data_IF_046032673388
#
_entry.id   IF_046032673388
#
_cell.length_a   1.000
_cell.length_b   1.000
_cell.length_c   1.000
_cell.angle_alpha   90.00
_cell.angle_beta   90.00
_cell.angle_gamma   90.00
#
_symmetry.space_group_name_H-M   'P 1'
#
loop_
_entity.id
_entity.type
_entity.pdbx_description
1 polymer ?
#
# COMPACT_ATOMS: atom_id res chain seq x y z
N UNK A 1 20.66 19.71 1.74
CA UNK A 1 21.28 19.77 3.02
C UNK A 1 20.08 20.38 4.06
N UNK A 2 18.93 19.87 4.32
CA UNK A 2 18.45 20.15 5.67
C UNK A 2 18.11 19.39 6.31
N UNK A 3 18.65 18.98 7.12
CA UNK A 3 18.16 19.10 9.00
C UNK A 3 17.33 17.75 8.73
N UNK A 4 17.74 16.26 9.11
CA UNK A 4 16.88 15.05 9.58
C UNK A 4 16.55 15.04 11.46
N UNK A 5 16.95 16.41 11.51
CA UNK A 5 16.24 16.67 13.27
C UNK A 5 14.77 17.05 12.99
N UNK A 6 13.83 17.92 12.11
CA UNK A 6 13.06 18.31 12.11
C UNK A 6 11.35 17.71 12.13
N UNK A 7 11.80 16.11 11.50
CA UNK A 7 10.80 15.26 10.96
C UNK A 7 10.30 14.08 12.29
N UNK A 8 10.83 14.01 13.28
CA UNK A 8 9.83 13.32 14.39
C UNK A 8 8.84 14.30 15.05
N UNK A 9 9.06 15.42 14.83
CA UNK A 9 8.24 16.79 15.47
C UNK A 9 6.54 16.42 15.22
N UNK A 10 6.29 16.53 13.50
CA UNK A 10 4.96 16.48 13.61
C UNK A 10 4.00 15.55 13.72
N UNK A 11 4.51 14.03 14.38
CA UNK A 11 3.69 12.59 14.67
C UNK A 11 3.94 12.62 15.98
N UNK A 12 5.65 12.83 16.50
CA UNK A 12 6.20 12.75 17.94
C UNK A 12 6.70 11.15 18.01
N UNK A 13 8.40 11.18 17.91
CA UNK A 13 9.01 10.09 18.59
C UNK A 13 8.21 8.87 19.39
N UNK A 14 7.55 9.42 20.55
CA UNK A 14 6.74 8.68 21.31
C UNK A 14 5.09 8.10 20.34
N UNK A 15 4.32 8.49 19.67
CA UNK A 15 3.62 8.40 19.08
C UNK A 15 3.87 7.18 17.81
N UNK A 16 4.91 6.68 17.56
CA UNK A 16 5.35 6.09 16.84
C UNK A 16 6.15 4.61 17.22
N UNK A 17 5.76 3.43 16.54
CA UNK A 17 6.24 1.95 16.65
C UNK A 17 6.87 1.47 15.44
N UNK A 18 7.86 0.57 15.39
CA UNK A 18 8.01 0.20 14.21
C UNK A 18 8.51 -1.21 14.00
N UNK A 19 7.22 -1.57 13.13
CA UNK A 19 7.73 -3.56 13.25
C UNK A 19 8.60 -4.20 12.23
N UNK A 20 9.39 -4.75 11.49
CA UNK A 20 10.08 -4.90 10.79
C UNK A 20 10.02 -7.09 10.79
N UNK A 21 9.41 -7.53 9.77
CA UNK A 21 9.56 -8.72 9.78
C UNK A 21 10.63 -9.01 8.73
N UNK A 22 12.11 -9.37 8.18
CA UNK A 22 12.69 -10.19 7.56
C UNK A 22 12.90 -11.69 7.15
N UNK A 23 12.64 -12.01 6.18
CA UNK A 23 13.10 -13.60 5.98
C UNK A 23 13.63 -13.60 4.51
N UNK A 24 14.84 -14.66 5.57
CA UNK A 24 15.29 -15.29 4.22
C UNK A 24 16.59 -14.38 3.54
N UNK A 25 16.61 -13.39 3.26
CA UNK A 25 17.55 -12.48 2.85
C UNK A 25 19.22 -13.09 2.61
N UNK A 26 19.81 -13.37 1.52
CA UNK A 26 21.04 -13.64 1.45
C UNK A 26 21.90 -12.51 1.59
N UNK A 27 21.33 -11.56 1.22
CA UNK A 27 22.27 -10.69 0.93
C UNK A 27 22.45 -9.30 2.32
N UNK A 28 23.03 -8.16 2.38
CA UNK A 28 23.59 -7.35 3.48
C UNK A 28 21.65 -7.25 4.49
N UNK A 29 21.01 -7.05 4.04
CA UNK A 29 19.58 -6.50 4.68
C UNK A 29 19.81 -7.30 6.45
N UNK A 30 20.48 -8.67 6.20
CA UNK A 30 20.33 -8.66 8.07
C UNK A 30 21.05 -7.56 9.10
N UNK A 31 22.60 -7.60 8.51
CA UNK A 31 23.43 -6.22 9.15
C UNK A 31 22.78 -5.02 8.97
N UNK A 32 22.33 -4.77 8.01
CA UNK A 32 21.76 -3.36 7.66
C UNK A 32 20.56 -3.18 9.19
N UNK A 33 19.53 -3.97 9.03
CA UNK A 33 18.67 -4.15 9.70
C UNK A 33 18.96 -4.26 11.54
N UNK A 34 20.11 -4.96 11.52
CA UNK A 34 20.81 -4.74 12.71
C UNK A 34 21.01 -3.48 13.10
N UNK A 35 21.88 -2.42 12.30
CA UNK A 35 22.23 -1.51 12.34
C UNK A 35 21.33 -0.43 12.42
N UNK A 36 20.17 -0.43 11.65
CA UNK A 36 19.16 -0.06 12.24
C UNK A 36 18.59 -0.12 13.65
N UNK A 37 17.69 -1.37 14.12
CA UNK A 37 17.95 -1.44 15.64
C UNK A 37 18.54 -0.49 15.99
N UNK A 38 19.92 -0.45 16.14
CA UNK A 38 20.46 0.24 16.78
C UNK A 38 20.18 1.69 16.67
N UNK A 39 19.89 2.36 15.89
CA UNK A 39 19.58 3.47 15.43
C UNK A 39 18.18 3.57 15.91
N UNK A 40 16.95 3.15 15.88
CA UNK A 40 15.61 3.52 16.67
C UNK A 40 16.58 3.13 18.01
N UNK A 41 16.65 2.57 18.63
CA UNK A 41 16.79 2.48 19.83
C UNK A 41 17.86 3.41 20.73
N UNK A 42 19.04 4.04 19.93
CA UNK A 42 19.16 5.42 20.41
C UNK A 42 18.91 6.46 20.26
N UNK A 43 17.50 6.55 19.56
CA UNK A 43 16.40 7.54 19.37
C UNK A 43 15.05 7.52 20.36
N UNK A 44 15.50 6.31 21.10
CA UNK A 44 14.28 5.90 21.77
C UNK A 44 12.74 5.33 20.65
N UNK A 45 13.32 5.13 20.00
CA UNK A 45 11.94 5.03 19.25
C UNK A 45 11.47 3.31 19.08
N UNK A 46 10.34 3.16 19.68
CA UNK A 46 10.14 1.62 20.41
C UNK A 46 9.52 0.99 18.78
N UNK A 47 10.64 0.02 18.84
CA UNK A 47 10.43 -1.02 17.71
C UNK A 47 10.79 -2.82 17.84
N UNK A 48 10.27 -3.51 16.72
CA UNK A 48 10.55 -4.90 17.33
C UNK A 48 10.91 -5.15 15.27
N UNK A 49 11.96 -5.69 15.73
CA UNK A 49 12.93 -6.07 14.65
C UNK A 49 13.29 -7.38 14.59
N UNK A 50 12.56 -8.86 13.61
CA UNK A 50 13.07 -10.06 13.58
C UNK A 50 13.49 -10.38 11.61
N UNK A 51 14.31 -10.82 12.00
CA UNK A 51 15.01 -11.42 10.75
C UNK A 51 15.10 -12.93 11.40
N UNK A 52 14.53 -14.07 10.07
CA UNK A 52 14.79 -15.31 10.25
C UNK A 52 15.04 -15.83 9.27
N UNK A 53 15.51 -17.02 9.16
CA UNK A 53 16.43 -18.23 7.99
C UNK A 53 15.58 -19.12 7.78
N UNK A 54 14.58 -18.54 6.65
CA UNK A 54 13.39 -19.42 6.12
C UNK A 54 14.05 -20.32 4.89
N UNK A 55 14.52 -21.58 4.65
CA UNK A 55 15.06 -22.65 3.87
C UNK A 55 13.96 -22.51 2.63
N UNK A 56 12.63 -22.76 3.32
CA UNK A 56 11.81 -23.69 2.46
C UNK A 56 10.43 -22.90 1.48
N UNK A 57 11.68 -21.89 0.36
CA UNK A 57 11.04 -20.96 -0.10
C UNK A 57 11.31 -22.00 -1.55
N UNK A 58 9.94 -22.61 -1.44
CA UNK A 58 10.33 -23.62 -2.82
C UNK A 58 8.50 -23.21 -3.30
N UNK A 59 7.70 -22.47 -4.41
CA UNK A 59 6.87 -22.60 -4.74
C UNK A 59 6.79 -22.78 -6.45
N UNK A 60 5.53 -23.51 -6.85
CA UNK A 60 5.64 -23.81 -8.20
C UNK A 60 5.64 -22.38 -9.35
N UNK A 61 5.37 -21.10 -8.87
CA UNK A 61 4.89 -20.09 -9.80
C UNK A 61 4.85 -19.08 -8.59
N UNK A 62 4.49 -17.83 -8.98
CA UNK A 62 4.80 -16.92 -8.35
C UNK A 62 3.07 -16.03 -7.72
N UNK A 63 2.33 -16.99 -8.25
CA UNK A 63 0.86 -16.71 -7.56
C UNK A 63 0.85 -17.60 -6.73
N UNK A 64 1.74 -18.54 -6.36
CA UNK A 64 1.06 -20.35 -5.74
C UNK A 64 0.18 -19.93 -4.55
N UNK A 65 -0.39 -20.96 -3.77
CA UNK A 65 -1.10 -20.44 -2.93
C UNK A 65 0.26 -20.57 -2.15
N UNK A 66 1.00 -21.46 -1.98
CA UNK A 66 1.77 -21.99 -0.85
C UNK A 66 2.92 -20.51 -0.64
N UNK A 67 2.80 -19.72 -1.76
CA UNK A 67 3.84 -18.45 -1.72
C UNK A 67 2.75 -17.56 -1.11
N UNK A 68 1.62 -17.07 -1.44
CA UNK A 68 0.71 -16.59 -1.27
C UNK A 68 0.13 -16.69 0.47
N UNK A 69 0.40 -18.06 1.30
CA UNK A 69 0.39 -18.12 2.43
C UNK A 69 1.62 -17.75 2.99
N UNK A 70 2.86 -18.01 2.75
CA UNK A 70 4.19 -17.48 2.90
C UNK A 70 4.09 -16.14 3.54
N UNK A 71 3.73 -15.30 2.62
CA UNK A 71 3.52 -13.72 2.50
C UNK A 71 2.40 -13.71 3.28
N UNK A 72 1.32 -14.12 3.50
CA UNK A 72 0.39 -13.79 4.72
C UNK A 72 0.80 -13.70 5.94
N UNK A 73 1.75 -14.95 6.04
CA UNK A 73 2.22 -15.48 7.79
C UNK A 73 3.14 -14.46 7.83
N UNK A 74 4.06 -14.00 6.66
CA UNK A 74 4.83 -12.56 7.07
C UNK A 74 5.02 -11.67 7.48
N UNK A 75 3.81 -11.07 6.68
CA UNK A 75 2.82 -9.77 6.90
C UNK A 75 2.16 -9.80 8.45
N UNK A 76 1.48 -10.88 8.56
CA UNK A 76 1.18 -11.07 10.26
C UNK A 76 2.36 -11.08 11.53
N UNK A 77 3.69 -12.19 11.04
CA UNK A 77 4.30 -11.37 12.01
C UNK A 77 4.57 -10.34 12.63
N UNK A 78 5.08 -9.22 11.07
CA UNK A 78 4.58 -7.75 11.37
C UNK A 78 3.56 -7.07 12.28
N UNK A 79 2.73 -7.86 12.31
CA UNK A 79 1.49 -7.02 12.75
C UNK A 79 1.34 -7.47 14.16
N UNK A 80 1.67 -8.81 14.20
CA UNK A 80 2.24 -9.02 15.94
C UNK A 80 1.85 -8.34 17.37
N UNK A 81 2.70 -7.38 17.29
CA UNK A 81 2.47 -5.69 17.98
C UNK A 81 1.47 -5.52 18.58
N UNK A 82 0.16 -5.54 17.46
CA UNK A 82 -0.81 -5.10 17.50
C UNK A 82 -2.08 -6.13 17.82
N UNK A 83 -1.49 -7.25 17.08
CA UNK A 83 -2.86 -8.13 16.87
C UNK A 83 -2.15 -9.59 17.92
N UNK A 84 -1.08 -9.72 18.51
CA UNK A 84 -0.84 -11.11 19.17
C UNK A 84 -1.73 -11.43 20.48
N UNK A 85 -2.03 -12.52 20.95
CA UNK A 85 -3.25 -13.12 21.53
C UNK A 85 -1.97 -13.27 22.70
N UNK A 86 -0.52 -13.34 22.73
CA UNK A 86 0.39 -13.30 23.93
C UNK A 86 0.69 -11.87 23.92
N UNK A 87 0.55 -11.73 25.53
CA UNK A 87 0.54 -10.08 26.26
C UNK A 87 2.38 -10.04 26.39
N UNK A 88 3.39 -10.65 25.96
CA UNK A 88 4.56 -10.26 26.08
C UNK A 88 4.85 -10.17 24.73
N UNK A 89 4.21 -10.48 23.73
CA UNK A 89 4.92 -10.04 22.02
C UNK A 89 3.57 -8.86 21.91
N UNK A 90 2.59 -9.00 22.17
CA UNK A 90 1.76 -7.39 21.71
C UNK A 90 2.11 -6.50 22.61
N UNK A 91 1.81 -4.98 22.42
CA UNK A 91 2.02 -4.27 22.89
C UNK A 91 1.31 -3.89 23.56
N UNK A 92 1.72 -3.08 25.57
CA UNK A 92 0.55 -2.64 26.42
C UNK A 92 -0.40 -1.76 25.88
N UNK A 93 -0.13 -0.99 25.26
CA UNK A 93 -0.52 0.52 24.65
C UNK A 93 -1.16 0.21 23.46
N UNK A 94 -1.34 -1.32 22.76
CA UNK A 94 -1.50 -1.58 21.24
C UNK A 94 -3.05 -1.04 20.97
N UNK A 95 -3.96 -0.35 21.81
CA UNK A 95 -5.56 0.13 21.68
C UNK A 95 -4.91 1.87 21.58
N UNK A 96 -3.93 2.42 21.70
CA UNK A 96 -3.97 3.45 21.57
C UNK A 96 -3.15 4.27 20.16
N UNK A 97 -2.47 3.28 19.40
CA UNK A 97 -2.33 3.09 17.97
C UNK A 97 -3.57 3.37 17.36
N UNK A 98 -3.73 4.37 16.26
CA UNK A 98 -5.02 4.95 15.75
C UNK A 98 -4.71 4.09 14.18
N UNK A 99 -3.09 4.54 13.74
CA UNK A 99 -3.05 3.98 12.20
C UNK A 99 -1.80 3.55 12.00
N UNK A 100 -2.31 2.44 10.97
CA UNK A 100 -1.26 1.75 10.78
C UNK A 100 -0.60 1.90 9.43
N UNK A 101 0.45 1.98 8.94
CA UNK A 101 1.35 2.55 7.83
C UNK A 101 2.16 1.20 7.76
N UNK A 102 2.11 0.52 6.60
CA UNK A 102 2.43 -0.65 5.92
C UNK A 102 3.30 -0.57 4.95
N UNK A 103 4.63 -0.85 4.91
CA UNK A 103 5.73 0.04 4.07
C UNK A 103 5.95 -1.98 3.15
N UNK A 104 5.86 -1.96 2.03
CA UNK A 104 7.29 -3.06 1.12
C UNK A 104 8.70 -2.49 1.30
N UNK A 105 9.49 -3.63 0.49
CA UNK A 105 10.44 -3.38 0.18
C UNK A 105 10.54 -2.30 -0.30
N UNK A 106 10.00 -1.25 -0.47
CA UNK A 106 9.91 -0.32 -1.82
C UNK A 106 11.10 0.86 -1.32
N UNK A 107 11.40 1.72 -2.46
CA UNK A 107 11.85 3.21 -1.97
C UNK A 107 10.97 4.21 -1.95
N UNK A 108 10.92 5.15 -0.68
CA UNK A 108 9.90 6.07 -0.29
C UNK A 108 10.79 6.87 0.89
N UNK A 109 9.85 8.51 0.39
CA UNK A 109 9.98 9.58 1.16
C UNK A 109 9.33 9.34 2.51
N UNK A 110 10.03 10.27 3.20
CA UNK A 110 8.94 10.63 4.69
C UNK A 110 7.97 11.39 4.35
N UNK A 111 8.12 12.14 3.63
CA UNK A 111 6.91 12.84 2.48
C UNK A 111 5.40 12.44 2.27
N UNK A 112 6.29 11.09 1.57
CA UNK A 112 5.23 10.11 1.23
C UNK A 112 4.45 9.56 2.17
N UNK A 113 5.14 8.99 3.57
CA UNK A 113 4.28 8.74 4.16
C UNK A 113 3.73 9.78 5.12
N UNK A 114 3.67 10.75 5.72
CA UNK A 114 2.34 12.17 5.75
C UNK A 114 2.04 12.48 4.89
N UNK A 115 2.31 12.37 3.83
CA UNK A 115 0.91 12.78 2.60
C UNK A 115 0.02 11.33 2.71
N UNK A 116 0.61 10.38 2.49
CA UNK A 116 -0.57 9.20 2.76
C UNK A 116 -1.73 8.81 3.54
N UNK A 117 -1.02 9.42 4.99
CA UNK A 117 -1.66 9.45 6.17
C UNK A 117 -2.63 10.71 6.28
N UNK A 118 -2.47 12.00 5.54
CA UNK A 118 -3.40 12.76 5.21
C UNK A 118 -4.52 12.85 3.87
N UNK A 119 -4.51 11.30 3.46
CA UNK A 119 -4.98 11.37 2.14
C UNK A 119 -6.34 11.57 3.03
N UNK A 120 -7.28 12.49 2.17
CA UNK A 120 -8.79 12.78 2.30
C UNK A 120 -9.71 12.21 1.47
N UNK A 121 -10.58 11.70 1.56
CA UNK A 121 -11.60 10.83 -0.15
C UNK A 121 -12.28 11.76 -0.42
N UNK A 122 -13.08 12.00 -1.40
CA UNK A 122 -14.20 12.34 -2.21
C UNK A 122 -14.55 13.35 -1.69
N UNK A 123 -15.61 12.73 -0.40
CA UNK A 123 -16.17 13.35 0.39
C UNK A 123 -15.80 13.71 1.48
N UNK A 124 -14.41 14.40 1.45
CA UNK A 124 -13.91 14.95 2.62
C UNK A 124 -13.86 14.16 4.43
N UNK A 125 -13.89 12.90 3.81
CA UNK A 125 -14.50 11.77 5.48
C UNK A 125 -12.82 11.02 5.47
N UNK A 126 -12.74 10.21 6.47
CA UNK A 126 -12.01 9.22 6.70
C UNK A 126 -11.84 8.11 5.56
N UNK A 127 -10.60 7.68 5.28
CA UNK A 127 -10.25 6.45 5.04
C UNK A 127 -10.74 5.26 5.25
N UNK A 128 -10.98 4.35 4.92
CA UNK A 128 -10.54 2.25 5.75
C UNK A 128 -9.56 2.06 5.07
N UNK A 129 -8.63 2.50 3.48
CA UNK A 129 -7.45 1.94 3.19
C UNK A 129 -7.41 3.22 2.07
N UNK A 130 -6.10 3.71 2.65
CA UNK A 130 -5.23 4.37 1.27
C UNK A 130 -4.09 4.06 0.86
N UNK A 131 -3.96 3.74 0.03
CA UNK A 131 -2.51 3.41 -0.78
C UNK A 131 -1.74 4.25 -1.82
N UNK A 132 -0.52 4.26 -1.76
CA UNK A 132 0.42 4.71 -2.78
C UNK A 132 0.27 4.37 -4.21
N UNK A 133 1.06 4.30 -5.18
CA UNK A 133 1.63 3.70 -6.48
C UNK A 133 2.85 3.49 -6.37
N UNK A 134 2.90 2.03 -6.44
CA UNK A 134 4.23 1.23 -6.47
C UNK A 134 4.64 1.80 -7.94
N UNK A 135 6.12 1.68 -8.70
CA UNK A 135 6.54 1.66 -9.76
C UNK A 135 7.28 1.19 -10.27
N UNK A 136 7.66 -0.43 -11.10
CA UNK A 136 8.65 -1.02 -11.27
C UNK A 136 9.42 -1.38 -13.16
N UNK A 137 9.88 -1.62 -13.31
CA UNK A 137 10.17 -2.42 -14.50
C UNK A 137 9.23 -3.50 -14.83
N UNK A 138 8.67 -3.77 -15.32
CA UNK A 138 7.53 -4.83 -16.36
C UNK A 138 7.71 -4.66 -16.99
N UNK A 139 8.31 -5.90 -17.90
CA UNK A 139 8.49 -6.21 -19.66
C UNK A 139 8.90 -5.12 -20.04
N UNK A 140 10.27 -5.17 -20.33
CA UNK A 140 10.31 -3.69 -21.02
C UNK A 140 10.17 -2.77 -20.97
N UNK A 141 9.04 -1.99 -20.24
CA UNK A 141 8.40 -0.96 -19.64
C UNK A 141 8.19 -0.43 -18.53
N UNK A 142 8.38 1.14 -18.22
CA UNK A 142 7.53 1.34 -17.19
C UNK A 142 6.47 2.14 -16.79
N UNK A 143 5.88 1.45 -15.99
CA UNK A 143 4.40 1.41 -15.28
C UNK A 143 4.07 1.07 -14.09
N UNK A 144 2.73 1.27 -13.73
CA UNK A 144 2.07 1.07 -12.46
C UNK A 144 2.71 -0.46 -11.92
N UNK A 145 3.20 -0.71 -11.12
CA UNK A 145 3.45 -2.34 -10.58
C UNK A 145 2.04 -2.67 -9.78
N UNK A 146 2.20 -4.05 -9.73
CA UNK A 146 1.19 -4.95 -8.90
C UNK A 146 -0.37 -4.57 -9.69
N UNK A 147 -0.28 -4.16 -10.70
CA UNK A 147 -1.80 -4.11 -11.24
C UNK A 147 -2.77 -5.65 -11.04
N UNK A 148 -2.32 -6.62 -10.46
CA UNK A 148 -2.76 -8.04 -10.38
C UNK A 148 -3.63 -7.43 -8.81
N UNK A 149 -3.33 -7.03 -7.90
CA UNK A 149 -3.51 -6.36 -6.30
C UNK A 149 -4.52 -5.72 -6.50
N UNK A 150 -4.19 -4.03 -7.25
CA UNK A 150 -5.16 -3.36 -7.43
C UNK A 150 -6.39 -3.71 -8.26
N UNK A 151 -7.63 -2.87 -7.88
CA UNK A 151 -8.71 -2.77 -8.49
C UNK A 151 -9.20 -1.04 -8.73
N UNK A 152 -9.64 -0.75 -10.28
CA UNK A 152 -10.24 0.36 -10.23
C UNK A 152 -11.84 0.12 -9.37
N UNK A 153 -12.30 1.56 -9.30
CA UNK A 153 -14.01 1.61 -8.37
C UNK A 153 -14.81 0.34 -9.13
N UNK A 154 -14.59 0.11 -10.56
CA UNK A 154 -15.42 -0.96 -10.91
C UNK A 154 -15.22 -2.54 -10.89
N UNK A 155 -14.28 -2.75 -9.94
CA UNK A 155 -13.61 -3.85 -9.97
C UNK A 155 -12.64 -4.84 -10.81
N UNK A 156 -12.27 -3.97 -11.80
CA UNK A 156 -11.49 -4.38 -12.74
C UNK A 156 -10.04 -4.12 -12.22
N UNK A 157 -9.23 -5.06 -12.92
CA UNK A 157 -7.76 -4.50 -12.69
C UNK A 157 -6.98 -3.45 -13.43
N UNK A 158 -6.29 -3.11 -12.67
CA UNK A 158 -5.48 -1.94 -12.89
C UNK A 158 -4.10 -1.92 -14.19
N UNK A 159 -4.08 -0.99 -14.99
CA UNK A 159 -3.35 -1.47 -16.21
C UNK A 159 -1.69 -0.94 -15.83
N UNK A 160 -0.44 -1.70 -16.10
CA UNK A 160 1.21 -0.77 -16.27
C UNK A 160 0.80 0.84 -16.72
N UNK A 161 0.42 0.74 -17.56
CA UNK A 161 0.04 2.21 -18.34
C UNK A 161 -0.59 3.10 -18.07
N UNK A 162 -0.14 4.61 -18.34
CA UNK A 162 -1.07 5.44 -17.54
C UNK A 162 -2.53 5.78 -18.42
N UNK A 163 -3.67 5.93 -18.11
CA UNK A 163 -3.49 6.38 -16.55
C UNK A 163 -3.70 5.52 -16.07
N UNK A 164 -3.45 4.21 -16.14
CA UNK A 164 -4.02 2.77 -14.98
C UNK A 164 -5.09 2.91 -14.58
N UNK A 165 -6.07 3.20 -14.50
CA UNK A 165 -7.55 2.97 -14.35
C UNK A 165 -8.35 2.87 -15.46
N UNK A 166 -9.25 2.73 -15.54
CA UNK A 166 -10.53 2.26 -17.07
C UNK A 166 -11.69 3.45 -16.66
N UNK A 167 -12.16 3.57 -16.11
CA UNK A 167 -12.62 4.60 -15.06
C UNK A 167 -12.67 5.71 -15.63
N UNK A 168 -13.11 6.99 -16.26
CA UNK A 168 -13.19 8.09 -16.95
C UNK A 168 -12.77 8.91 -15.85
N UNK A 169 -13.64 8.92 -14.70
CA UNK A 169 -13.87 9.92 -12.97
C UNK A 169 -12.29 9.60 -12.87
N UNK A 170 -12.37 8.35 -11.86
CA UNK A 170 -11.11 7.92 -11.72
C UNK A 170 -9.68 8.29 -12.92
N UNK A 171 -9.57 8.11 -14.20
CA UNK A 171 -8.67 8.37 -14.85
C UNK A 171 -8.12 9.81 -14.67
N UNK A 172 -8.84 10.99 -14.85
CA UNK A 172 -8.83 12.40 -15.05
C UNK A 172 -8.60 13.09 -13.23
N UNK A 173 -8.63 12.38 -11.91
CA UNK A 173 -7.87 12.34 -10.77
C UNK A 173 -6.35 11.91 -10.95
N UNK A 174 -6.31 10.30 -11.71
CA UNK A 174 -4.82 10.26 -11.65
C UNK A 174 -4.46 11.34 -12.46
N UNK A 175 -4.67 12.36 -13.61
CA UNK A 175 -4.05 13.04 -13.99
C UNK A 175 -3.84 14.17 -13.28
N UNK A 176 -4.82 14.85 -12.44
CA UNK A 176 -4.63 15.76 -11.93
C UNK A 176 -3.85 15.78 -9.92
N UNK A 177 -3.43 14.15 -10.56
CA UNK A 177 -2.77 14.23 -8.92
C UNK A 177 -3.45 14.30 -7.70
N UNK A 178 -4.78 13.69 -8.18
CA UNK A 178 -5.93 13.46 -6.62
C UNK A 178 -5.98 12.54 -6.66
N UNK A 179 -6.80 12.38 -5.12
CA UNK A 179 -6.71 10.51 -4.48
C UNK A 179 -7.96 10.40 -5.47
N UNK A 180 -8.04 8.84 -5.77
CA UNK A 180 -9.26 8.53 -6.40
C UNK A 180 -10.22 7.05 -5.67
N UNK A 181 -11.52 7.32 -5.45
CA UNK A 181 -11.77 5.64 -5.33
C UNK A 181 -11.36 4.20 -5.90
N UNK A 182 -11.06 3.73 -5.33
CA UNK A 182 -10.42 2.24 -5.61
C UNK A 182 -11.53 0.93 -5.10
N UNK A 183 -11.36 -0.24 -6.00
CA UNK A 183 -12.03 -1.08 -5.24
C UNK A 183 -11.48 -2.01 -4.14
N UNK A 184 -10.10 -2.02 -4.36
CA UNK A 184 -9.00 -2.82 -3.88
C UNK A 184 -7.39 -2.00 -4.51
N UNK A 185 -6.67 -1.99 -3.13
CA UNK A 185 -5.35 -1.35 -3.48
C UNK A 185 -4.19 -2.16 -2.28
N UNK A 186 -3.05 -1.96 -2.96
CA UNK A 186 -2.01 -2.25 -1.48
C UNK A 186 -0.04 -1.70 -2.06
N UNK A 187 -0.33 -1.82 -2.94
CA UNK A 187 0.82 -0.92 -4.25
C UNK A 187 1.88 -0.07 -3.52
N UNK A 188 2.76 -0.93 -2.94
CA UNK A 188 4.04 -0.66 -2.03
C UNK A 188 3.61 -0.28 -0.69
N UNK A 189 3.19 0.95 -0.42
CA UNK A 189 2.92 1.84 0.68
C UNK A 189 1.03 1.55 0.61
N UNK A 190 0.99 1.62 2.06
CA UNK A 190 -0.25 1.72 2.35
C UNK A 190 -0.57 2.14 4.01
N UNK A 191 -1.79 2.84 4.40
CA UNK A 191 -2.36 3.29 5.32
C UNK A 191 -3.62 3.10 5.94
N UNK A 192 -3.67 2.25 7.05
CA UNK A 192 -5.13 2.14 7.14
C UNK A 192 -5.55 2.34 9.08
N UNK A 193 -6.84 2.85 9.42
CA UNK A 193 -7.21 2.64 10.68
C UNK A 193 -6.60 1.39 11.31
N UNK A 194 -5.99 1.27 12.30
CA UNK A 194 -6.04 0.28 13.14
C UNK A 194 -7.10 -0.43 13.93
N UNK A 195 -8.50 0.05 14.02
CA UNK A 195 -9.53 -0.62 14.47
C UNK A 195 -9.85 -1.71 14.26
N UNK A 196 -10.02 -1.97 12.69
CA UNK A 196 -10.14 -3.75 12.45
C UNK A 196 -9.41 -4.73 12.43
N UNK A 197 -7.99 -4.05 12.71
CA UNK A 197 -7.23 -5.00 12.88
C UNK A 197 -6.67 -5.11 14.39
N UNK A 198 -7.35 -4.41 15.57
CA UNK A 198 -7.10 -4.10 17.00
C UNK A 198 -7.52 -5.53 17.25
N UNK A 199 -6.67 -6.68 18.28
CA UNK A 199 -6.82 -7.79 18.82
C UNK A 199 -7.74 -8.11 19.81
N UNK A 200 -9.61 -8.16 19.22
CA UNK A 200 -10.82 -8.63 19.76
C UNK A 200 -10.85 -10.06 20.58
N UNK A 201 -11.17 -9.50 22.10
CA UNK A 201 -11.43 -11.64 22.38
C UNK A 201 -12.63 -12.22 22.75
N UNK A 202 -13.63 -11.58 21.35
CA UNK A 202 -14.78 -12.50 21.07
C UNK A 202 -14.77 -12.38 19.20
N UNK A 203 -14.95 -13.31 18.96
CA UNK A 203 -15.24 -13.75 17.82
C UNK A 203 -16.25 -15.62 17.15
N UNK A 204 -17.16 -15.08 16.21
CA UNK A 204 -17.39 -15.65 14.52
C UNK A 204 -18.13 -15.17 14.30
N UNK A 205 -18.64 -14.60 12.99
CA UNK A 205 -17.50 -15.31 11.87
C UNK A 205 -17.74 -13.87 11.19
N UNK A 206 -16.36 -13.69 10.16
CA UNK A 206 -15.68 -12.61 10.04
C UNK A 206 -14.88 -12.37 11.44
N UNK A 207 -13.60 -12.92 11.26
CA UNK A 207 -12.65 -12.76 12.74
C UNK A 207 -11.92 -11.98 13.13
N UNK A 208 -12.89 -10.76 13.24
CA UNK A 208 -11.29 -9.40 13.72
C UNK A 208 -10.78 -9.87 15.21
N UNK A 209 -9.39 -9.97 15.20
CA UNK A 209 -8.65 -8.31 13.81
C UNK A 209 -8.44 -9.10 12.65
N UNK A 210 -8.83 -8.20 11.61
CA UNK A 210 -8.47 -8.84 10.06
C UNK A 210 -7.27 -9.23 9.98
N UNK A 211 -6.92 -10.35 9.25
CA UNK A 211 -5.40 -11.08 9.35
C UNK A 211 -5.01 -11.01 7.79
N UNK A 212 -3.47 -11.17 7.64
CA UNK A 212 -3.64 -11.31 6.01
C UNK A 212 -3.83 -12.88 5.70
N UNK A 213 -4.16 -13.46 4.44
CA UNK A 213 -4.26 -15.15 4.72
C UNK A 213 -4.66 -15.46 3.06
N UNK A 214 -4.68 -16.27 2.53
CA UNK A 214 -4.55 -17.00 1.43
C UNK A 214 -6.22 -17.39 1.39
N UNK A 215 -6.64 -17.26 -0.35
CA UNK A 215 -7.70 -17.66 -0.50
C UNK A 215 -8.21 -19.00 0.04
N UNK A 216 -9.65 -18.88 0.60
CA UNK A 216 -10.37 -20.35 1.12
C UNK A 216 -10.58 -21.25 0.15
N UNK A 217 -10.45 -20.98 -1.66
CA UNK A 217 -10.89 -21.85 -2.61
C UNK A 217 -9.57 -21.79 -3.77
N UNK A 218 -9.09 -23.31 -3.44
CA UNK A 218 -8.26 -23.21 -4.32
C UNK A 218 -7.77 -23.34 -5.44
N UNK A 219 -9.20 -23.01 -5.83
CA UNK A 219 -9.49 -22.53 -7.63
C UNK A 219 -9.28 -20.80 -7.90
N UNK A 220 -8.85 -19.93 -6.74
CA UNK A 220 -8.82 -18.34 -6.87
C UNK A 220 -7.41 -18.25 -6.02
N UNK A 221 -6.69 -18.31 -6.88
CA UNK A 221 -5.14 -17.48 -6.34
C UNK A 221 -5.70 -16.06 -6.41
N UNK A 222 -5.83 -15.44 -5.10
CA UNK A 222 -5.41 -13.95 -5.20
C UNK A 222 -4.71 -13.59 -4.00
N UNK A 223 -3.67 -12.38 -3.92
CA UNK A 223 -2.95 -11.68 -2.84
C UNK A 223 -3.73 -11.51 -1.88
N UNK A 224 -2.98 -12.07 -0.68
CA UNK A 224 -3.51 -11.56 0.57
C UNK A 224 -3.73 -10.19 1.00
N UNK A 225 -3.09 -9.45 0.30
CA UNK A 225 -3.07 -7.70 0.16
C UNK A 225 -4.40 -7.51 -0.84
N UNK A 226 -4.53 -7.89 -1.99
CA UNK A 226 -6.00 -7.80 -2.42
C UNK A 226 -7.08 -8.76 -1.30
N UNK A 227 -6.82 -9.36 -0.81
CA UNK A 227 -8.03 -9.96 0.39
C UNK A 227 -8.33 -9.21 1.73
N UNK A 228 -7.42 -8.56 1.66
CA UNK A 228 -7.44 -7.23 2.89
C UNK A 228 -8.85 -6.19 2.38
N UNK A 229 -8.70 -5.95 0.98
CA UNK A 229 -9.21 -4.98 0.71
C UNK A 229 -10.95 -5.34 0.60
N UNK A 230 -10.84 -7.08 0.12
CA UNK A 230 -12.46 -7.73 0.42
C UNK A 230 -12.83 -8.01 1.01
N UNK A 231 -12.13 -8.16 2.25
CA UNK A 231 -12.65 -8.35 3.59
C UNK A 231 -13.14 -7.15 4.51
N UNK A 232 -12.16 -5.74 3.89
CA UNK A 232 -13.28 -4.50 4.55
C UNK A 232 -14.29 -4.41 3.92
N UNK A 233 -14.57 -5.07 2.29
CA UNK A 233 -15.72 -4.83 1.68
C UNK A 233 -16.94 -5.41 2.71
N UNK A 234 -16.68 -6.81 2.93
CA UNK A 234 -17.45 -7.57 4.36
C UNK A 234 -18.10 -6.42 4.99
N UNK A 235 -16.50 -5.85 5.99
CA UNK A 235 -17.03 -5.68 6.95
C UNK A 235 -18.39 -4.19 6.91
N UNK A 236 -17.72 -3.67 6.02
CA UNK A 236 -18.37 -2.72 5.66
C UNK A 236 -19.66 -3.38 4.32
N UNK A 237 -20.63 -3.77 4.48
CA UNK A 237 -21.56 -3.88 4.14
C UNK A 237 -22.87 -3.54 3.74
N UNK A 238 -22.82 -1.87 4.47
CA UNK A 238 -24.23 -1.30 3.73
C UNK A 238 -24.04 -0.48 3.02
N UNK A 239 -25.02 0.21 2.17
CA UNK A 239 -25.08 0.90 0.93
C UNK A 239 -24.97 2.55 1.52
N UNK A 240 -24.78 2.34 2.67
CA UNK A 240 -24.92 3.79 3.82
C UNK A 240 -23.29 4.49 3.90
N UNK A 241 -22.72 3.44 4.54
CA UNK A 241 -21.13 3.54 4.56
C UNK A 241 -20.32 2.16 3.99
N UNK A 242 -19.93 2.04 2.50
CA UNK A 242 -19.38 1.04 1.80
C UNK A 242 -18.18 1.30 2.66
N UNK A 243 -17.04 0.51 2.25
CA UNK A 243 -15.65 0.93 2.78
C UNK A 243 -14.98 1.49 1.64
N UNK A 244 -14.28 3.01 2.66
CA UNK A 244 -13.33 3.75 1.70
C UNK A 244 -12.14 3.28 1.31
N UNK A 245 -12.21 3.21 0.13
CA UNK A 245 -10.80 2.69 -0.32
C UNK A 245 -10.32 3.53 -1.15
N UNK A 246 -9.08 4.41 -1.06
CA UNK A 246 -8.18 4.95 -1.94
C UNK A 246 -6.93 5.16 -2.28
N UNK A 247 -6.33 5.38 -3.35
CA UNK A 247 -5.09 5.68 -3.95
C UNK A 247 -4.89 7.24 -4.43
N UNK A 248 -3.70 7.18 -3.72
CA UNK A 248 -3.38 8.80 -3.54
C UNK A 248 -2.22 9.03 -4.96
N UNK A 249 -1.79 9.12 -5.99
CA UNK A 249 -1.36 9.63 -6.74
C UNK A 249 0.04 10.57 -6.76
N UNK A 250 0.25 11.34 -5.80
CA UNK A 250 0.89 11.76 -5.07
C UNK A 250 2.33 11.25 -4.43
N UNK A 251 1.91 9.86 -3.71
CA UNK A 251 2.40 9.00 -3.18
C UNK A 251 2.89 7.88 -4.00
N UNK A 252 4.14 8.33 -3.96
CA UNK A 252 4.92 7.29 -5.49
C UNK A 252 5.97 6.61 -4.98
N UNK A 253 5.97 5.09 -4.76
CA UNK A 253 7.22 4.40 -4.31
C UNK A 253 7.88 3.34 -5.46
N UNK A 254 8.88 2.86 -5.45
CA UNK A 254 9.54 2.04 -6.45
C UNK A 254 10.70 1.14 -6.19
N UNK A 255 10.58 -0.71 -6.52
CA UNK A 255 11.13 -0.97 -5.68
C UNK A 255 13.02 -0.68 -6.75
N UNK A 256 12.87 -0.01 -7.74
CA UNK A 256 14.67 0.28 -7.48
C UNK A 256 14.43 1.83 -7.79
N UNK A 257 15.92 2.20 -7.09
CA UNK A 257 16.17 3.44 -6.96
C UNK A 257 16.02 4.55 -8.38
N UNK A 258 16.22 4.15 -9.81
CA UNK A 258 16.22 4.85 -10.73
C UNK A 258 14.70 5.02 -10.54
N UNK A 259 13.76 4.31 -10.70
CA UNK A 259 12.29 4.33 -10.87
C UNK A 259 12.21 5.61 -9.97
N UNK A 260 12.59 5.39 -8.71
CA UNK A 260 11.92 5.99 -7.71
C UNK A 260 12.03 7.67 -8.19
N UNK A 261 13.61 8.20 -8.56
CA UNK A 261 13.77 8.96 -8.95
C UNK A 261 13.18 9.73 -9.71
N UNK A 262 13.15 8.72 -10.98
CA UNK A 262 12.19 9.10 -12.08
C UNK A 262 10.87 9.68 -12.04
N UNK A 263 9.82 9.27 -10.72
CA UNK A 263 8.74 9.20 -10.33
C UNK A 263 8.65 10.66 -9.73
N UNK A 264 9.77 10.84 -8.87
CA UNK A 264 9.84 11.60 -7.95
C UNK A 264 10.48 13.18 -7.81
N UNK A 265 11.21 12.94 -9.33
CA UNK A 265 12.23 13.84 -9.06
C UNK A 265 11.96 14.11 -10.71
N UNK A 266 11.94 13.63 -12.05
CA UNK A 266 12.23 13.65 -13.21
C UNK A 266 10.73 14.16 -13.44
N UNK A 267 9.78 13.73 -13.25
CA UNK A 267 8.61 14.05 -13.84
C UNK A 267 8.04 14.86 -12.82
N UNK A 268 8.98 15.21 -11.48
CA UNK A 268 7.88 16.79 -11.01
C UNK A 268 8.79 17.92 -11.59
N UNK A 269 9.53 17.74 -12.33
CA UNK A 269 10.44 18.96 -12.54
C UNK A 269 9.26 19.69 -13.91
N UNK A 270 9.15 21.25 -13.94
CA UNK A 270 7.51 21.94 -14.24
C UNK A 270 7.96 21.72 -15.98
N UNK A 271 8.96 21.74 -16.43
CA UNK A 271 9.36 22.18 -18.01
C UNK A 271 8.35 20.69 -18.11
N UNK A 272 9.18 19.57 -18.01
CA UNK A 272 8.61 18.02 -18.52
C UNK A 272 7.37 18.07 -17.56
N UNK A 273 6.80 18.06 -16.59
CA UNK A 273 5.25 18.05 -16.61
C UNK A 273 4.80 18.67 -17.53
N UNK A 274 5.01 20.08 -17.88
CA UNK A 274 4.45 20.73 -19.11
C UNK A 274 4.09 20.00 -20.30
N UNK A 275 5.63 19.10 -20.80
CA UNK A 275 5.59 18.78 -22.16
C UNK A 275 4.92 17.27 -22.13
N UNK A 276 4.66 16.58 -20.99
CA UNK A 276 4.33 15.50 -20.64
C UNK A 276 2.14 15.47 -20.67
N UNK A 277 2.17 16.95 -20.41
CA UNK A 277 0.76 17.10 -20.47
C UNK A 277 0.11 17.28 -21.61
N UNK A 278 1.10 18.07 -22.38
CA UNK A 278 1.06 18.32 -23.62
C UNK A 278 1.35 17.19 -24.66
N UNK A 279 1.77 16.04 -24.44
CA UNK A 279 1.97 14.94 -25.19
C UNK A 279 0.76 14.15 -25.12
N UNK A 280 -0.12 14.05 -23.84
CA UNK A 280 -1.76 13.81 -23.54
C UNK A 280 -2.37 14.08 -24.56
N UNK A 281 -2.19 15.52 -24.94
CA UNK A 281 -3.40 16.23 -25.59
C UNK A 281 -2.34 16.18 -27.57
N UNK A 282 -1.68 15.71 -27.86
CA UNK A 282 -1.15 15.18 -28.98
C UNK A 282 -1.54 14.00 -29.54
N UNK A 283 -1.39 13.24 -28.37
CA UNK A 283 -2.08 11.63 -29.59
C UNK A 283 -2.96 11.30 -28.87
N UNK A 284 -4.48 11.61 -29.77
CA UNK A 284 -5.91 11.19 -29.22
C UNK A 284 -6.07 9.77 -29.17
N UNK A 285 -5.06 8.75 -29.17
CA UNK A 285 -5.42 7.26 -28.66
C UNK A 285 -5.71 7.02 -27.81
N UNK A 286 -5.29 8.13 -26.50
CA UNK A 286 -5.60 8.19 -24.62
C UNK A 286 -6.78 8.54 -24.44
N UNK A 287 -7.91 9.34 -26.04
CA UNK A 287 -9.48 9.46 -25.77
C UNK A 287 -10.20 8.47 -25.80
N UNK A 288 -10.37 7.59 -24.74
CA UNK A 288 -11.35 6.42 -24.50
C UNK A 288 -12.85 7.66 -23.60
N UNK A 289 -13.76 8.34 -24.06
CA UNK A 289 -15.09 8.25 -23.34
C UNK A 289 -15.86 9.65 -24.07
N UNK A 290 -15.05 10.86 -24.40
CA UNK A 290 -15.64 12.08 -25.30
C UNK A 290 -16.02 11.97 -26.50
N UNK A 291 -17.20 11.09 -27.15
CA UNK A 291 -18.37 11.23 -28.19
C UNK A 291 -19.09 12.49 -27.93
N UNK A 292 -19.41 13.22 -28.25
CA UNK A 292 -20.80 13.62 -28.22
C UNK A 292 -21.86 13.34 -28.89
N UNK A 293 -22.99 12.85 -28.01
CA UNK A 293 -24.06 13.04 -28.92
C UNK A 293 -24.36 12.60 -30.18
N UNK A 294 -25.00 11.11 -30.16
CA UNK A 294 -25.21 10.33 -31.63
C UNK A 294 -26.55 9.12 -30.52
N UNK A 295 -27.33 9.39 -31.14
CA UNK A 295 -28.89 8.74 -31.45
C UNK A 295 -28.68 7.38 -31.23
N UNK A 296 -28.94 6.46 -30.06
CA UNK A 296 -29.38 5.32 -30.82
C UNK A 296 -30.78 5.02 -31.19
N UNK A 297 -30.77 4.48 -32.69
CA UNK A 297 -31.32 3.71 -32.97
C UNK A 297 -31.30 2.08 -33.05
#
# INVERSE_FOLDING_TARGET
>A
MHTTETDLALVGRDNVFVSIFESNSVDSTKPLLSTLNDSLSNLNVNHRIITNDDEARHWPYPQSRERIEYLANARNKAMEPLQSPDPTVRLENWNEYTTVVFLNDAWFSWEDVVRLIATETEDGGDYDLACGMDFGWLTERVGLYDTWVARDICGTPLRPFFPYVKDPVSARKVRDEQPFAVSACWNGMVAFPSGPFLCSLASPPLVTPLQFHPSPFQACDHSECFLMSYDLHRLYNTTERPARIVMNPQVRVAYEQNWWKWQNVVLRVPIIRFWVGKLEFLFPCCRIGEREGGRWL
#
